data_IF_872072947691
#
_entry.id   IF_872072947691
#
_cell.length_a   1.000
_cell.length_b   1.000
_cell.length_c   1.000
_cell.angle_alpha   90.00
_cell.angle_beta   90.00
_cell.angle_gamma   90.00
#
_symmetry.space_group_name_H-M   'P 1'
#
loop_
_entity.id
_entity.type
_entity.pdbx_description
1 polymer ?
#
# COMPACT_ATOMS: atom_id res chain seq x y z
N UNK A 1 -10.88 -3.51 29.08
CA UNK A 1 -10.93 -4.11 27.77
C UNK A 1 -10.33 -2.81 26.73
N UNK A 2 -9.56 -3.23 26.08
CA UNK A 2 -8.66 -2.70 24.85
C UNK A 2 -9.98 -2.02 23.66
N UNK A 3 -9.72 -1.08 22.94
CA UNK A 3 -10.30 -0.60 22.50
C UNK A 3 -10.45 -1.63 21.09
N UNK A 4 -11.43 -2.03 20.51
CA UNK A 4 -11.88 -3.32 19.66
C UNK A 4 -11.92 -2.07 17.87
N UNK A 5 -12.05 -1.15 17.92
CA UNK A 5 -12.36 -0.08 16.67
C UNK A 5 -11.98 1.23 17.36
N UNK A 6 -11.02 1.58 15.86
CA UNK A 6 -10.14 2.78 16.09
C UNK A 6 -10.50 3.52 14.91
N UNK A 7 -10.39 5.10 15.24
CA UNK A 7 -10.37 5.75 14.04
C UNK A 7 -8.84 5.78 14.07
N UNK A 8 -8.25 6.45 11.99
CA UNK A 8 -6.97 6.57 12.24
C UNK A 8 -5.92 7.65 12.55
N UNK A 9 -6.64 8.23 13.24
CA UNK A 9 -6.08 9.88 13.78
C UNK A 9 -5.61 8.73 15.52
N UNK A 10 -6.58 7.47 15.96
CA UNK A 10 -6.77 6.91 17.51
C UNK A 10 -5.54 5.64 17.54
N UNK A 11 -5.28 5.71 16.35
CA UNK A 11 -4.06 4.37 16.83
C UNK A 11 -2.84 4.34 16.95
N UNK A 12 -2.56 3.69 18.09
CA UNK A 12 -0.98 3.94 19.36
C UNK A 12 -0.14 2.98 18.87
N UNK A 13 0.49 3.07 18.72
CA UNK A 13 1.76 1.69 18.35
C UNK A 13 1.49 0.78 18.97
N UNK A 14 1.09 0.51 20.59
CA UNK A 14 0.44 -0.50 21.08
C UNK A 14 -1.01 -1.35 20.46
N UNK A 15 -1.28 -0.56 19.40
CA UNK A 15 -2.58 -1.39 19.12
C UNK A 15 -1.98 -1.81 17.25
N UNK A 16 -1.31 -1.04 16.85
CA UNK A 16 -0.59 -1.66 15.63
C UNK A 16 -0.22 -2.83 15.08
N UNK A 17 0.18 -3.84 16.21
CA UNK A 17 0.14 -5.08 16.18
C UNK A 17 -1.53 -5.73 15.44
N UNK A 18 -2.60 -5.08 16.42
CA UNK A 18 -3.60 -5.72 16.21
C UNK A 18 -4.66 -5.09 14.49
N UNK A 19 -3.53 -3.95 13.71
CA UNK A 19 -4.39 -3.04 12.68
C UNK A 19 -4.14 -3.67 11.24
N UNK A 20 -3.33 -4.85 11.73
CA UNK A 20 -2.61 -4.97 10.40
C UNK A 20 -1.73 -4.12 9.82
N UNK A 21 -1.04 -4.90 8.74
CA UNK A 21 -0.21 -3.85 7.73
C UNK A 21 -0.95 -2.58 7.22
N UNK A 22 -2.01 -2.74 6.24
CA UNK A 22 -2.50 -1.32 5.59
C UNK A 22 -3.27 -0.89 6.55
N UNK A 23 -3.78 -1.08 7.74
CA UNK A 23 -4.37 -0.27 8.57
C UNK A 23 -3.62 0.54 9.30
N UNK A 24 -2.45 -0.15 9.73
CA UNK A 24 -1.21 0.51 10.59
C UNK A 24 -0.86 1.94 9.58
N UNK A 25 -0.45 1.43 8.21
CA UNK A 25 -0.04 2.24 7.19
C UNK A 25 -0.89 3.78 6.76
N UNK A 26 -1.89 2.95 7.15
CA UNK A 26 -3.21 4.22 6.34
C UNK A 26 -3.27 5.15 7.63
N UNK A 27 -3.41 4.48 9.05
CA UNK A 27 -3.29 5.37 10.15
C UNK A 27 -1.87 6.77 10.06
N UNK A 28 -0.56 5.68 9.90
CA UNK A 28 0.46 6.20 10.22
C UNK A 28 0.23 7.72 8.91
N UNK A 29 0.02 7.23 7.84
CA UNK A 29 -0.06 8.26 6.57
C UNK A 29 -1.10 9.67 7.24
N UNK A 30 -2.56 9.63 7.78
CA UNK A 30 -3.49 10.08 8.29
C UNK A 30 -2.55 10.83 9.44
N UNK A 31 -2.12 10.24 10.18
CA UNK A 31 -1.73 11.15 11.34
C UNK A 31 -0.41 11.97 10.36
N UNK A 32 0.53 11.67 9.78
CA UNK A 32 1.95 12.76 9.04
C UNK A 32 0.94 13.71 7.96
N UNK A 33 -0.37 14.00 8.17
CA UNK A 33 -0.93 14.84 7.02
C UNK A 33 -1.01 13.94 5.59
N UNK A 34 -0.86 13.09 5.37
CA UNK A 34 -0.72 12.98 3.99
C UNK A 34 -2.40 12.95 3.50
N UNK A 35 -2.72 13.32 2.07
CA UNK A 35 -4.35 13.33 2.00
C UNK A 35 -4.82 11.56 1.88
N UNK A 36 -5.09 10.92 2.76
CA UNK A 36 -5.78 9.36 2.72
C UNK A 36 -7.15 9.96 3.35
N UNK A 37 -7.71 9.46 2.55
CA UNK A 37 -9.96 9.48 2.85
C UNK A 37 -9.75 8.77 4.93
N UNK A 38 -10.68 9.43 5.23
CA UNK A 38 -10.66 9.50 6.76
C UNK A 38 -11.80 7.89 6.66
N UNK A 39 -10.84 7.21 7.92
CA UNK A 39 -11.26 5.87 8.37
C UNK A 39 -10.50 5.53 9.54
N UNK A 40 -11.41 3.97 9.55
CA UNK A 40 -11.15 2.95 10.90
C UNK A 40 -10.77 2.16 10.33
N UNK A 41 -9.90 1.35 11.93
CA UNK A 41 -9.98 0.10 11.63
C UNK A 41 -10.36 -0.81 12.97
N UNK A 42 -11.02 -1.44 12.45
CA UNK A 42 -12.04 -3.13 13.08
C UNK A 42 -10.51 -4.11 13.09
N UNK A 43 -10.12 -3.69 14.76
CA UNK A 43 -8.68 -4.57 15.07
C UNK A 43 -9.22 -5.96 15.08
N UNK A 44 -7.96 -7.22 14.98
CA UNK A 44 -7.74 -8.55 15.00
C UNK A 44 -8.70 -8.60 16.39
N UNK A 45 -8.85 -8.26 17.59
CA UNK A 45 -9.36 -8.44 18.75
C UNK A 45 -11.20 -8.43 18.73
N UNK A 46 -11.33 -7.31 17.83
CA UNK A 46 -12.91 -6.95 17.79
C UNK A 46 -13.56 -8.91 17.11
N UNK A 47 -12.64 -9.68 16.35
CA UNK A 47 -13.16 -11.07 16.29
C UNK A 47 -13.33 -11.94 17.53
N UNK A 48 -14.32 -12.83 17.52
CA UNK A 48 -14.06 -13.92 18.43
C UNK A 48 -14.73 -15.47 17.57
N UNK A 49 -14.49 -15.92 18.18
CA UNK A 49 -15.27 -17.64 17.14
C UNK A 49 -15.56 -17.04 16.00
N UNK A 50 -15.02 -16.60 14.78
CA UNK A 50 -15.22 -15.78 13.68
C UNK A 50 -16.47 -15.07 13.39
N UNK A 51 -17.03 -14.68 14.74
CA UNK A 51 -18.01 -13.52 14.77
C UNK A 51 -17.11 -12.27 15.02
N UNK A 52 -17.56 -11.03 14.29
CA UNK A 52 -17.89 -9.70 14.88
C UNK A 52 -18.22 -9.26 16.52
N UNK A 53 -17.85 -8.58 17.66
CA UNK A 53 -18.26 -8.71 18.48
C UNK A 53 -19.13 -7.63 18.56
N UNK A 54 -20.47 -7.77 19.14
CA UNK A 54 -21.62 -6.79 19.09
C UNK A 54 -21.35 -5.31 19.71
N UNK A 55 -20.56 -5.08 20.69
CA UNK A 55 -19.51 -3.79 21.18
C UNK A 55 -18.62 -3.24 19.91
N UNK A 56 -17.69 -4.16 19.00
CA UNK A 56 -17.44 -4.00 18.30
C UNK A 56 -17.98 -3.29 16.88
N UNK A 57 -18.98 -3.76 16.75
CA UNK A 57 -20.11 -3.30 15.60
C UNK A 57 -20.81 -1.83 16.07
N UNK A 58 -21.44 -2.03 17.43
CA UNK A 58 -21.80 -0.97 17.42
C UNK A 58 -21.07 0.43 18.11
N UNK A 59 -19.87 0.72 18.30
CA UNK A 59 -18.53 0.99 17.57
C UNK A 59 -17.93 1.32 16.46
N UNK A 60 -18.37 0.86 15.60
CA UNK A 60 -17.98 0.70 14.14
C UNK A 60 -19.13 1.88 13.55
N UNK A 61 -20.91 1.42 14.04
CA UNK A 61 -22.07 2.48 13.68
C UNK A 61 -21.70 3.82 14.19
N UNK A 62 -21.10 4.01 15.39
CA UNK A 62 -20.80 5.34 16.04
C UNK A 62 -19.93 6.15 15.20
N UNK A 63 -18.70 5.68 14.44
CA UNK A 63 -17.68 6.12 13.43
C UNK A 63 -17.97 6.04 12.42
N UNK A 64 -19.15 5.33 11.78
CA UNK A 64 -19.51 5.53 10.64
C UNK A 64 -20.70 6.59 10.59
N UNK A 65 -21.65 6.81 11.68
CA UNK A 65 -22.53 7.80 11.75
C UNK A 65 -21.98 9.53 11.55
N UNK A 66 -20.53 9.13 12.61
CA UNK A 66 -19.97 10.44 12.48
C UNK A 66 -18.97 10.97 11.43
N UNK A 67 -19.08 10.12 10.65
CA UNK A 67 -18.04 10.04 8.98
C UNK A 67 -19.34 10.81 8.07
N UNK A 68 -20.22 10.28 8.42
CA UNK A 68 -21.19 10.77 7.34
C UNK A 68 -22.13 12.15 7.80
N UNK A 69 -21.65 12.26 9.09
CA UNK A 69 -22.15 13.71 9.65
C UNK A 69 -21.34 14.54 9.13
N UNK A 70 -20.15 14.49 9.00
CA UNK A 70 -19.39 15.29 8.13
C UNK A 70 -19.17 15.25 6.67
N UNK A 71 -19.16 14.45 6.09
CA UNK A 71 -19.17 13.99 4.42
C UNK A 71 -20.54 14.37 4.06
N UNK A 72 -21.27 14.03 4.58
CA UNK A 72 -22.92 13.72 4.03
C UNK A 72 -22.80 12.44 3.73
N UNK A 73 -24.16 12.20 2.31
CA UNK A 73 -24.06 10.55 1.92
C UNK A 73 -22.77 9.98 1.57
N UNK A 74 -21.99 9.52 1.45
CA UNK A 74 -20.68 8.90 1.57
C UNK A 74 -20.90 7.69 1.60
N UNK A 75 -20.47 6.85 0.64
CA UNK A 75 -19.96 5.23 0.79
C UNK A 75 -18.62 5.04 1.18
N UNK A 76 -18.47 3.34 1.80
CA UNK A 76 -17.37 3.20 2.18
C UNK A 76 -16.34 2.17 1.54
N UNK A 77 -15.33 2.12 1.43
CA UNK A 77 -14.82 0.94 1.04
C UNK A 77 -14.14 0.35 2.29
N UNK A 78 -14.76 -1.27 1.96
CA UNK A 78 -14.40 -1.98 2.91
C UNK A 78 -13.10 -2.99 2.88
N UNK A 79 -11.62 -2.97 2.99
CA UNK A 79 -11.17 -3.79 3.35
C UNK A 79 -10.10 -4.53 4.17
N UNK A 80 -9.33 -5.69 3.73
CA UNK A 80 -8.31 -6.56 4.76
C UNK A 80 -7.53 -5.48 4.96
N UNK A 81 -6.58 -6.32 5.95
CA UNK A 81 -5.58 -5.70 6.72
C UNK A 81 -5.23 -6.80 7.26
N UNK A 82 -4.07 -7.71 6.90
CA UNK A 82 -3.38 -8.83 7.55
C UNK A 82 -2.24 -8.07 8.05
N UNK A 83 -1.42 -9.11 8.90
CA UNK A 83 -0.69 -8.93 9.63
C UNK A 83 1.32 -8.83 8.89
N UNK A 84 0.90 -9.74 7.74
CA UNK A 84 1.62 -10.27 7.19
C UNK A 84 1.57 -9.37 5.55
N UNK A 85 0.50 -8.57 5.47
CA UNK A 85 0.33 -8.14 3.98
C UNK A 85 1.47 -7.14 3.18
N UNK A 86 1.88 -6.59 4.42
CA UNK A 86 2.79 -5.53 4.34
C UNK A 86 4.47 -6.03 4.65
N UNK A 87 4.56 -6.84 4.95
CA UNK A 87 6.40 -7.24 5.01
C UNK A 87 7.04 -7.37 4.08
N UNK A 88 7.96 -7.15 4.38
CA UNK A 88 9.30 -7.28 3.42
C UNK A 88 9.30 -8.84 2.36
N UNK A 89 9.15 -9.79 3.12
CA UNK A 89 9.11 -11.27 2.59
C UNK A 89 7.97 -12.00 2.74
N UNK A 90 6.90 -11.70 2.98
CA UNK A 90 5.37 -12.10 2.29
C UNK A 90 4.55 -10.74 1.55
N UNK A 91 4.44 -10.86 0.43
CA UNK A 91 3.49 -9.69 -0.36
C UNK A 91 2.04 -10.76 -0.45
N UNK A 92 1.13 -10.77 0.06
CA UNK A 92 -0.45 -11.22 -0.58
C UNK A 92 -1.12 -10.27 -1.13
N UNK A 93 -0.68 -9.78 -1.78
CA UNK A 93 -0.41 -8.84 -3.00
C UNK A 93 -1.97 -9.17 -3.68
N UNK A 94 -3.03 -8.99 -3.71
CA UNK A 94 -4.33 -9.06 -4.21
C UNK A 94 -4.97 -10.76 -3.98
N UNK A 95 -4.71 -11.10 -2.94
CA UNK A 95 -5.15 -12.37 -1.98
C UNK A 95 -6.22 -11.92 -1.21
N UNK A 96 -6.35 -10.50 -1.15
CA UNK A 96 -7.98 -10.68 -0.14
C UNK A 96 -8.92 -9.82 -0.34
N UNK A 97 -10.12 -10.07 -0.11
CA UNK A 97 -10.95 -9.43 -0.94
C UNK A 97 -11.31 -7.62 -0.29
N UNK A 98 -11.54 -7.32 -0.95
CA UNK A 98 -11.91 -5.77 -1.10
C UNK A 98 -13.51 -5.51 -1.51
N UNK A 99 -14.95 -5.29 -0.82
CA UNK A 99 -16.20 -4.88 -0.84
C UNK A 99 -15.99 -3.07 -1.37
N UNK A 100 -16.30 -2.36 -2.12
CA UNK A 100 -16.54 -1.04 -2.57
C UNK A 100 -17.76 -1.00 -2.47
N UNK A 101 -18.13 0.68 -2.74
CA UNK A 101 -19.33 1.34 -2.78
C UNK A 101 -19.94 0.92 -1.73
N UNK A 102 -20.26 0.35 -0.78
CA UNK A 102 -20.46 0.49 0.64
C UNK A 102 -21.35 1.33 1.04
N UNK A 103 -23.11 1.24 1.28
CA UNK A 103 -23.51 2.72 1.93
C UNK A 103 -24.78 2.71 2.73
N UNK A 104 -25.08 1.54 3.38
CA UNK A 104 -25.65 1.20 4.69
C UNK A 104 -25.30 0.74 5.54
N UNK A 105 -25.69 0.51 6.84
CA UNK A 105 -25.68 -0.07 7.50
C UNK A 105 -25.14 -1.81 7.40
N UNK A 106 -25.98 -2.10 7.33
CA UNK A 106 -26.14 -3.69 7.09
C UNK A 106 -25.52 -4.42 5.63
N UNK A 107 -24.75 -3.29 4.84
CA UNK A 107 -23.78 -3.92 4.38
C UNK A 107 -22.57 -3.50 4.49
N UNK A 108 -22.31 -2.63 5.42
CA UNK A 108 -20.91 -2.35 5.93
C UNK A 108 -20.76 -3.83 7.03
N UNK A 109 -22.01 -4.00 7.45
CA UNK A 109 -21.57 -5.53 8.57
C UNK A 109 -21.08 -7.04 7.48
N UNK A 110 -22.26 -7.16 6.66
CA UNK A 110 -21.83 -7.73 5.55
C UNK A 110 -20.50 -7.61 4.68
N UNK A 111 -20.29 -6.59 4.35
CA UNK A 111 -18.69 -6.29 3.86
C UNK A 111 -18.05 -6.91 4.95
N UNK A 112 -17.39 -6.64 6.07
CA UNK A 112 -16.94 -7.11 7.30
C UNK A 112 -17.25 -8.29 7.28
N UNK A 113 -17.68 -8.77 7.53
CA UNK A 113 -17.92 -10.30 7.31
C UNK A 113 -17.13 -11.19 6.55
N UNK A 114 -17.60 -10.56 5.23
CA UNK A 114 -17.19 -11.17 3.91
C UNK A 114 -15.42 -11.18 3.64
N UNK A 115 -15.04 -9.89 3.96
CA UNK A 115 -13.79 -9.67 4.10
C UNK A 115 -13.30 -10.50 4.97
N UNK A 116 -13.51 -10.30 6.58
CA UNK A 116 -12.99 -11.41 7.29
C UNK A 116 -13.32 -13.25 6.96
N UNK A 117 -13.86 -13.42 6.11
CA UNK A 117 -14.34 -14.36 6.12
C UNK A 117 -13.20 -15.01 4.84
N UNK A 118 -12.14 -14.06 3.81
CA UNK A 118 -11.46 -14.14 2.97
C UNK A 118 -10.27 -14.85 3.49
N UNK A 119 -10.18 -15.16 4.69
CA UNK A 119 -8.83 -15.36 5.21
C UNK A 119 -8.43 -16.67 5.22
N UNK A 120 -9.71 -17.42 5.16
CA UNK A 120 -9.82 -19.35 4.75
C UNK A 120 -10.27 -19.05 3.40
N UNK A 121 -9.73 -18.69 2.36
CA UNK A 121 -9.87 -19.02 1.23
C UNK A 121 -8.79 -19.57 0.41
N UNK A 122 -9.05 -20.86 -0.49
CA UNK A 122 -7.94 -21.77 -1.05
C UNK A 122 -6.49 -20.83 -1.23
N UNK A 123 -6.58 -19.96 -1.58
CA UNK A 123 -5.28 -18.95 -1.65
C UNK A 123 -4.53 -18.93 -0.83
N UNK A 124 -5.17 -18.01 0.25
CA UNK A 124 -4.74 -17.91 1.58
C UNK A 124 -4.14 -19.26 2.09
N UNK A 125 -4.60 -19.99 2.34
CA UNK A 125 -4.34 -21.56 2.29
C UNK A 125 -2.91 -21.91 2.11
N UNK A 126 -3.04 -22.44 0.57
CA UNK A 126 -2.09 -22.19 -0.16
C UNK A 126 -0.79 -21.70 -0.17
N UNK A 127 -0.72 -20.07 0.30
CA UNK A 127 0.25 -19.62 0.70
C UNK A 127 0.85 -19.76 2.21
N UNK A 128 0.05 -19.82 2.57
CA UNK A 128 0.32 -20.04 4.07
C UNK A 128 1.51 -21.16 4.55
N UNK A 129 0.97 -22.37 4.15
CA UNK A 129 1.65 -24.00 3.70
C UNK A 129 2.67 -24.12 3.21
N UNK A 130 3.04 -22.72 2.24
CA UNK A 130 4.77 -22.39 2.03
C UNK A 130 5.57 -21.94 3.07
N UNK A 131 4.80 -21.10 3.81
CA UNK A 131 5.55 -20.18 4.45
C UNK A 131 5.89 -20.49 5.76
N UNK A 132 5.10 -21.61 6.48
CA UNK A 132 5.12 -22.18 7.73
C UNK A 132 4.68 -21.29 8.92
N UNK A 133 3.75 -20.27 8.69
CA UNK A 133 3.11 -19.53 9.29
C UNK A 133 1.64 -20.06 9.99
N UNK A 134 2.09 -19.92 11.48
CA UNK A 134 0.39 -20.50 12.12
C UNK A 134 -0.40 -19.58 12.81
N UNK A 135 0.40 -18.86 12.84
CA UNK A 135 -0.38 -17.04 13.55
C UNK A 135 -1.03 -16.63 12.36
N UNK A 136 -0.68 -16.94 10.92
CA UNK A 136 -1.37 -15.85 9.68
C UNK A 136 -2.77 -15.63 9.47
N UNK A 137 -3.71 -16.41 10.66
CA UNK A 137 -5.32 -16.47 10.63
C UNK A 137 -5.97 -15.31 11.15
N UNK A 138 -5.01 -14.23 11.73
CA UNK A 138 -6.04 -13.26 11.73
C UNK A 138 -5.82 -11.86 11.31
N UNK A 139 -7.01 -11.88 10.74
CA UNK A 139 -7.17 -10.45 9.91
C UNK A 139 -7.79 -8.87 10.47
N UNK A 140 -7.35 -8.01 10.68
CA UNK A 140 -8.25 -6.58 11.05
C UNK A 140 -8.95 -5.92 9.38
N UNK A 141 -9.73 -5.42 9.67
CA UNK A 141 -10.85 -4.83 8.39
C UNK A 141 -10.74 -3.42 8.77
N UNK A 142 -10.66 -2.70 7.82
CA UNK A 142 -9.91 -1.23 7.33
C UNK A 142 -11.54 -0.76 6.50
N UNK A 143 -11.95 0.16 7.46
CA UNK A 143 -13.32 0.70 6.58
C UNK A 143 -12.73 2.10 6.01
N UNK A 144 -13.05 2.62 5.18
CA UNK A 144 -12.40 3.92 5.02
C UNK A 144 -13.60 4.45 3.54
N UNK A 145 -13.97 6.12 3.90
CA UNK A 145 -14.88 6.69 2.65
C UNK A 145 -13.96 6.34 1.68
N UNK A 146 -15.09 5.79 0.64
CA UNK A 146 -14.73 5.47 -1.07
C UNK A 146 -14.57 7.08 -1.66
N UNK A 147 -13.52 6.94 -2.61
CA UNK A 147 -12.78 8.32 -3.25
C UNK A 147 -13.67 7.95 -4.75
N UNK A 148 -14.65 8.71 -5.13
CA UNK A 148 -15.22 7.98 -6.24
C UNK A 148 -14.20 9.33 -7.70
N UNK A 149 -12.91 8.22 -7.86
CA UNK A 149 -12.08 9.16 -8.82
C UNK A 149 -12.67 9.35 -9.79
N UNK A 150 -12.38 10.13 -10.29
CA UNK A 150 -11.52 10.65 -11.72
C UNK A 150 -10.91 10.40 -12.68
N UNK A 151 -9.69 9.68 -11.78
CA UNK A 151 -8.11 9.32 -12.31
C UNK A 151 -7.81 8.61 -11.09
N UNK A 152 -7.67 7.04 -11.04
CA UNK A 152 -6.71 6.41 -10.23
C UNK A 152 -5.82 5.52 -10.60
N UNK A 153 -4.73 5.62 -10.32
CA UNK A 153 -3.53 4.85 -10.35
C UNK A 153 -2.53 4.56 -9.69
N UNK A 154 -1.79 3.66 -9.56
CA UNK A 154 -0.16 3.62 -9.21
C UNK A 154 0.82 3.92 -9.93
N UNK A 155 1.58 4.53 -8.75
CA UNK A 155 2.87 4.94 -8.87
C UNK A 155 4.09 4.33 -7.82
N UNK A 156 5.14 3.94 -8.78
CA UNK A 156 6.25 2.90 -8.34
C UNK A 156 7.61 4.15 -8.24
N UNK A 157 7.91 4.41 -6.83
CA UNK A 157 9.31 5.38 -6.82
C UNK A 157 10.60 4.86 -7.34
N UNK A 158 10.87 3.87 -7.47
CA UNK A 158 11.46 3.45 -8.32
C UNK A 158 11.05 2.29 -9.69
N UNK A 159 11.96 2.14 -10.60
CA UNK A 159 11.36 1.37 -11.54
C UNK A 159 11.42 -0.43 -11.05
N UNK A 160 9.93 -0.70 -10.93
CA UNK A 160 9.96 -2.43 -10.66
C UNK A 160 11.13 -3.31 -12.03
N UNK A 161 10.97 -2.75 -12.96
CA UNK A 161 11.43 -3.83 -13.73
C UNK A 161 12.86 -3.76 -13.73
N UNK A 162 13.21 -2.48 -14.09
CA UNK A 162 14.86 -2.17 -14.21
C UNK A 162 15.71 -1.99 -13.17
N UNK A 163 15.21 -1.72 -11.86
CA UNK A 163 15.17 -1.34 -10.80
C UNK A 163 16.29 0.26 -10.71
N UNK A 164 15.83 0.99 -11.67
CA UNK A 164 16.44 2.30 -11.63
C UNK A 164 15.75 3.20 -10.44
N UNK A 165 16.23 3.80 -10.04
CA UNK A 165 16.04 5.06 -9.20
C UNK A 165 15.80 6.39 -9.84
N UNK A 166 16.02 6.42 -11.09
CA UNK A 166 16.48 7.79 -12.02
C UNK A 166 15.09 8.29 -12.10
N UNK A 167 13.87 7.49 -12.12
CA UNK A 167 12.30 8.45 -12.19
C UNK A 167 11.36 7.37 -11.56
N UNK A 168 10.22 7.91 -11.25
CA UNK A 168 9.83 7.33 -10.71
C UNK A 168 8.10 6.68 -12.14
N UNK A 169 7.81 5.72 -11.85
CA UNK A 169 6.87 5.16 -12.69
C UNK A 169 5.41 4.62 -12.43
N UNK A 170 4.16 4.87 -13.37
CA UNK A 170 3.49 4.98 -12.74
C UNK A 170 2.09 4.48 -14.26
N UNK A 171 1.25 4.28 -13.66
CA UNK A 171 0.02 3.75 -14.17
C UNK A 171 -1.52 4.48 -14.02
N UNK A 172 -2.23 4.46 -14.83
CA UNK A 172 -3.58 5.01 -14.42
C UNK A 172 -4.31 5.10 -15.24
N UNK A 173 -5.55 4.70 -14.90
CA UNK A 173 -7.13 4.55 -15.64
C UNK A 173 -8.34 5.76 -15.19
N UNK A 174 -8.75 6.26 -15.83
CA UNK A 174 -10.42 6.75 -15.49
C UNK A 174 -11.35 6.66 -14.80
N UNK A 175 -11.85 7.04 -13.63
CA UNK A 175 -12.59 6.35 -13.02
C UNK A 175 -12.09 5.22 -11.93
N UNK A 176 -12.84 4.65 -11.55
CA UNK A 176 -12.38 3.56 -10.52
C UNK A 176 -10.99 2.54 -10.11
N UNK A 177 -9.89 2.28 -9.66
CA UNK A 177 -8.36 2.00 -9.56
C UNK A 177 -8.73 0.53 -9.80
N UNK A 178 -9.93 -0.11 -9.31
CA UNK A 178 -10.10 -1.85 -9.80
C UNK A 178 -9.95 -2.29 -10.99
N UNK A 179 -9.80 -1.19 -12.17
CA UNK A 179 -9.93 -1.39 -13.56
C UNK A 179 -7.95 -2.02 -13.34
N UNK A 180 -7.37 -1.05 -12.69
CA UNK A 180 -6.06 -1.35 -13.15
C UNK A 180 -5.43 -2.58 -12.33
N UNK A 181 -5.47 -3.15 -11.43
CA UNK A 181 -5.11 -4.49 -10.63
C UNK A 181 -5.47 -5.48 -11.24
N UNK A 182 -6.58 -5.54 -12.23
CA UNK A 182 -7.27 -6.46 -12.70
C UNK A 182 -7.03 -6.81 -14.30
N UNK A 183 -6.25 -5.75 -14.87
CA UNK A 183 -5.66 -5.64 -15.78
C UNK A 183 -6.20 -5.66 -17.35
N UNK A 184 -7.79 -5.46 -16.83
CA UNK A 184 -9.06 -5.13 -17.70
C UNK A 184 -9.28 -4.07 -18.85
N UNK A 185 -8.30 -2.76 -18.21
CA UNK A 185 -8.22 -1.53 -18.91
C UNK A 185 -7.04 -0.93 -19.37
N UNK A 186 -7.24 -0.23 -20.69
CA UNK A 186 -6.01 0.59 -21.11
C UNK A 186 -5.42 1.15 -20.47
N UNK A 187 -4.57 0.47 -19.50
CA UNK A 187 -3.58 1.50 -18.16
C UNK A 187 -3.03 2.78 -18.96
N UNK A 188 -3.07 3.62 -19.02
CA UNK A 188 -2.06 4.97 -19.33
C UNK A 188 -0.56 5.14 -18.54
N UNK A 189 0.34 5.01 -18.74
CA UNK A 189 1.78 4.69 -18.58
C UNK A 189 2.46 6.43 -18.95
N UNK A 190 2.98 6.61 -17.38
CA UNK A 190 3.62 7.91 -17.51
C UNK A 190 4.87 7.98 -16.32
N UNK A 191 6.06 8.70 -16.63
CA UNK A 191 7.14 8.78 -15.85
C UNK A 191 7.31 10.67 -15.14
N UNK A 192 7.72 10.37 -13.99
CA UNK A 192 8.36 11.50 -13.34
C UNK A 192 9.73 11.13 -13.27
N UNK A 193 10.61 12.03 -14.19
CA UNK A 193 11.80 11.84 -13.73
C UNK A 193 12.46 12.85 -12.47
N UNK A 194 13.36 12.40 -12.38
CA UNK A 194 14.19 13.43 -10.95
C UNK A 194 14.99 14.38 -11.52
N UNK A 195 15.87 14.98 -10.64
CA UNK A 195 15.01 15.22 -9.28
C UNK A 195 13.83 16.12 -9.23
N UNK A 196 13.56 16.94 -10.28
CA UNK A 196 12.31 17.97 -10.30
C UNK A 196 11.40 17.26 -10.47
N UNK A 197 10.64 16.17 -10.42
CA UNK A 197 9.62 15.78 -11.23
C UNK A 197 9.18 16.08 -12.09
N UNK A 198 9.91 16.06 -13.14
CA UNK A 198 9.62 16.52 -15.08
C UNK A 198 8.62 15.32 -15.45
N UNK A 199 6.99 15.82 -15.39
CA UNK A 199 6.15 14.66 -16.22
C UNK A 199 6.45 14.19 -17.62
N UNK A 200 5.98 13.06 -18.08
CA UNK A 200 6.23 12.38 -19.09
C UNK A 200 5.46 11.76 -19.60
N UNK A 201 4.10 12.04 -19.98
CA UNK A 201 2.58 11.01 -20.44
C UNK A 201 1.39 12.01 -20.50
N UNK A 202 0.77 11.07 -20.82
CA UNK A 202 -0.68 12.27 -21.30
C UNK A 202 -1.17 12.89 -20.43
N UNK A 203 -1.37 14.34 -20.84
CA UNK A 203 -2.00 15.48 -20.57
C UNK A 203 -2.84 15.43 -19.44
N UNK A 204 -3.44 14.42 -18.90
CA UNK A 204 -4.77 14.40 -17.93
C UNK A 204 -4.27 14.24 -16.54
N UNK A 205 -3.30 13.61 -16.78
CA UNK A 205 -2.47 13.21 -15.25
C UNK A 205 -1.37 14.77 -14.82
N UNK A 206 -0.98 15.36 -16.27
CA UNK A 206 0.12 16.74 -16.13
C UNK A 206 -0.23 17.22 -14.78
N UNK A 207 -1.85 17.42 -14.50
CA UNK A 207 -1.86 18.60 -13.63
C UNK A 207 -1.85 18.27 -12.05
N UNK A 208 -1.73 16.84 -12.15
CA UNK A 208 -1.77 16.46 -10.41
C UNK A 208 0.02 16.01 -10.24
N UNK A 209 0.53 15.86 -11.25
CA UNK A 209 2.09 15.30 -11.66
C UNK A 209 3.22 15.62 -10.66
N UNK A 210 2.85 17.00 -10.78
CA UNK A 210 4.38 17.75 -9.56
C UNK A 210 3.21 17.52 -7.87
N UNK A 211 2.44 17.64 -7.94
CA UNK A 211 1.98 17.34 -6.04
C UNK A 211 2.02 15.50 -5.66
N UNK A 212 2.19 15.39 -6.55
CA UNK A 212 1.93 13.32 -6.84
C UNK A 212 3.45 13.08 -6.70
N UNK A 213 4.70 13.65 -7.51
CA UNK A 213 5.88 13.45 -7.44
C UNK A 213 6.25 13.81 -5.74
N UNK A 214 6.09 15.38 -5.29
CA UNK A 214 6.57 15.75 -3.92
C UNK A 214 6.00 14.52 -2.66
N UNK A 215 4.66 14.40 -3.16
CA UNK A 215 4.20 13.34 -1.57
C UNK A 215 4.46 12.05 -1.71
N UNK A 216 5.05 11.80 -2.83
CA UNK A 216 5.75 10.08 -3.36
C UNK A 216 7.49 10.38 -2.77
N UNK A 217 7.77 11.60 -3.01
CA UNK A 217 9.55 11.91 -2.44
C UNK A 217 8.95 11.57 -1.19
N UNK A 218 8.11 12.51 -0.58
CA UNK A 218 8.49 12.52 1.08
C UNK A 218 7.93 11.19 1.89
N UNK A 219 7.23 10.38 0.85
CA UNK A 219 6.75 8.91 1.58
C UNK A 219 7.99 8.25 1.51
N UNK A 220 8.26 8.36 0.63
CA UNK A 220 9.68 7.34 0.33
C UNK A 220 10.74 7.74 1.41
N UNK A 221 10.77 8.96 1.43
CA UNK A 221 11.88 9.41 2.23
C UNK A 221 11.81 9.28 3.60
N UNK A 222 10.37 9.46 4.53
CA UNK A 222 10.09 8.87 5.64
C UNK A 222 10.08 7.53 5.94
N UNK A 223 9.94 6.67 4.79
CA UNK A 223 9.73 5.18 4.98
C UNK A 223 11.06 4.63 4.80
N UNK A 224 12.00 5.35 4.16
CA UNK A 224 13.21 5.02 3.67
C UNK A 224 13.54 3.71 3.07
N UNK A 225 12.60 3.34 2.15
CA UNK A 225 12.96 2.60 0.72
C UNK A 225 11.70 2.51 0.03
N UNK A 226 12.25 2.19 -1.41
CA UNK A 226 11.36 2.53 -2.71
C UNK A 226 9.82 2.05 -2.30
N UNK A 227 8.65 2.55 -2.65
CA UNK A 227 7.14 2.78 -2.56
C UNK A 227 6.69 2.40 -3.81
N UNK A 228 5.62 1.22 -3.54
CA UNK A 228 4.91 0.91 -4.27
C UNK A 228 3.13 2.19 -3.77
N UNK A 229 2.61 2.78 -4.25
CA UNK A 229 2.03 3.94 -4.15
C UNK A 229 0.60 3.89 -5.02
N UNK A 230 -0.45 3.59 -4.28
CA UNK A 230 -2.08 3.82 -5.17
C UNK A 230 -2.40 4.90 -4.42
N UNK A 231 -2.88 5.68 -5.79
CA UNK A 231 -3.67 6.91 -5.32
C UNK A 231 -4.46 7.20 -6.10
N UNK A 232 -5.75 8.69 -5.97
CA UNK A 232 -7.05 8.39 -6.56
C UNK A 232 -7.22 10.15 -7.08
N UNK A 233 -7.94 10.84 -7.70
CA UNK A 233 -7.85 12.04 -7.75
C UNK A 233 -9.56 12.14 -7.68
N UNK A 234 -9.86 12.95 -7.14
CA UNK A 234 -11.44 13.37 -6.91
C UNK A 234 -11.76 14.53 -6.76
N UNK A 235 -12.58 15.08 -7.68
CA UNK A 235 -12.94 16.56 -7.65
C UNK A 235 -11.68 17.21 -7.97
N UNK A 236 -10.64 17.34 -8.55
CA UNK A 236 -9.64 17.51 -8.56
C UNK A 236 -8.72 17.59 -7.17
N UNK A 237 -8.68 16.69 -6.24
CA UNK A 237 -7.80 16.18 -5.26
C UNK A 237 -7.26 15.25 -4.79
N UNK A 238 -5.88 15.14 -4.96
CA UNK A 238 -5.09 14.12 -4.96
C UNK A 238 -5.22 13.72 -3.80
N UNK A 239 -5.56 12.04 -3.50
CA UNK A 239 -5.63 10.88 -2.41
C UNK A 239 -4.67 10.05 -2.33
N UNK A 240 -4.07 9.56 -1.08
CA UNK A 240 -3.41 8.54 -1.20
C UNK A 240 -4.35 7.43 -0.44
N UNK A 241 -4.00 5.99 -1.38
CA UNK A 241 -5.19 4.99 -1.01
C UNK A 241 -4.31 4.21 -0.47
N UNK A 242 -2.86 3.51 -0.74
CA UNK A 242 -2.11 2.77 0.28
C UNK A 242 -0.55 2.97 -0.34
N UNK A 243 0.09 2.28 0.44
CA UNK A 243 2.12 2.59 0.14
C UNK A 243 1.87 1.54 0.69
N UNK A 244 3.30 0.56 0.20
CA UNK A 244 3.75 -0.70 0.45
C UNK A 244 5.46 -0.44 -0.22
N UNK A 245 6.27 -1.02 0.41
CA UNK A 245 7.50 -1.34 0.22
C UNK A 245 8.07 -2.16 -0.76
N UNK A 246 8.57 -1.90 -2.31
CA UNK A 246 8.71 -1.88 -3.16
C UNK A 246 9.42 -3.57 -3.35
N UNK A 247 9.50 -4.99 -2.75
CA UNK A 247 9.99 -5.97 -2.67
C UNK A 247 10.78 -6.40 -3.53
N UNK A 248 10.57 -6.20 -4.94
CA UNK A 248 11.03 -6.91 -6.12
C UNK A 248 12.60 -6.47 -6.83
N UNK A 249 12.74 -5.22 -5.81
CA UNK A 249 14.38 -4.30 -6.26
C UNK A 249 15.81 -5.47 -5.36
N UNK A 250 15.45 -6.35 -6.44
CA UNK A 250 16.87 -7.14 -6.19
C UNK A 250 18.08 -6.62 -6.34
N UNK A 251 18.94 -6.16 -5.00
CA UNK A 251 20.23 -4.95 -5.74
C UNK A 251 21.40 -6.15 -6.65
N UNK A 252 21.34 -7.21 -7.26
CA UNK A 252 22.00 -8.08 -7.73
C UNK A 252 20.87 -8.99 -8.76
N UNK A 253 20.98 -9.46 -9.76
CA UNK A 253 21.00 -10.35 -10.52
C UNK A 253 21.41 -11.93 -9.56
N UNK A 254 20.37 -12.71 -9.21
CA UNK A 254 21.24 -14.45 -8.87
C UNK A 254 21.23 -15.32 -9.50
N UNK A 255 20.91 -15.09 -10.73
CA UNK A 255 21.36 -15.71 -11.82
C UNK A 255 22.62 -15.65 -12.05
N UNK A 256 22.89 -14.34 -12.65
CA UNK A 256 24.56 -13.90 -13.11
C UNK A 256 25.60 -13.56 -11.73
N UNK A 257 24.90 -14.05 -10.80
CA UNK A 257 25.64 -13.01 -9.27
C UNK A 257 26.18 -11.59 -9.69
N UNK A 258 25.19 -10.80 -10.70
CA UNK A 258 25.81 -9.37 -11.10
C UNK A 258 24.89 -7.95 -9.52
N UNK A 259 26.28 -7.73 -8.89
CA UNK A 259 25.67 -7.10 -7.93
C UNK A 259 25.39 -5.57 -8.84
N UNK A 260 24.75 -4.76 -8.84
CA UNK A 260 24.70 -3.75 -9.31
C UNK A 260 24.44 -2.42 -8.70
N UNK A 261 24.99 -1.82 -7.53
CA UNK A 261 24.91 -0.92 -7.12
C UNK A 261 24.68 0.57 -7.50
N UNK A 262 25.11 0.54 -9.04
CA UNK A 262 25.29 1.96 -9.65
C UNK A 262 23.79 2.71 -9.52
N UNK A 263 22.60 2.42 -9.00
CA UNK A 263 21.24 2.86 -9.16
C UNK A 263 20.54 3.17 -7.70
N UNK A 264 21.63 2.65 -6.68
CA UNK A 264 21.17 2.82 -4.87
C UNK A 264 21.67 3.72 -4.92
N UNK A 265 22.69 4.93 -5.28
CA UNK A 265 23.59 6.14 -4.44
C UNK A 265 24.36 6.87 -5.55
N UNK A 266 24.85 8.05 -5.02
CA UNK A 266 25.75 8.89 -5.87
C UNK A 266 27.28 8.40 -5.72
N UNK A 267 27.21 6.82 -6.71
CA UNK A 267 28.46 5.82 -6.54
C UNK A 267 29.08 6.30 -7.98
N UNK A 268 30.53 6.58 -8.37
CA UNK A 268 31.26 6.74 -9.50
C UNK A 268 32.52 5.56 -9.36
N UNK A 269 31.45 4.46 -10.09
CA UNK A 269 32.18 2.94 -10.40
C UNK A 269 33.16 3.39 -11.62
N UNK A 270 34.45 3.28 -11.40
CA UNK A 270 35.63 3.42 -12.25
C UNK A 270 36.24 2.35 -12.42
N UNK A 271 36.43 1.74 -13.67
CA UNK A 271 37.67 0.47 -13.95
C UNK A 271 39.16 0.86 -13.93
N UNK A 272 39.56 1.99 -13.69
CA UNK A 272 41.08 2.59 -13.09
C UNK A 272 41.42 2.03 -12.21
N UNK A 273 42.07 0.91 -13.37
CA UNK A 273 43.49 0.20 -12.36
C UNK A 273 43.47 -0.98 -11.72
N UNK A 274 41.98 -1.31 -11.38
CA UNK A 274 41.85 -2.50 -10.48
C UNK A 274 42.88 -4.00 -10.77
N UNK A 275 43.27 -4.22 -11.95
CA UNK A 275 43.87 -5.11 -13.15
C UNK A 275 45.30 -4.34 -12.85
N UNK A 276 45.66 -3.54 -12.64
CA UNK A 276 47.02 -2.76 -12.01
C UNK A 276 47.25 -2.85 -10.57
N UNK A 277 46.47 -2.97 -10.16
CA UNK A 277 46.20 -2.59 -8.26
C UNK A 277 46.48 -3.89 -7.85
N UNK A 278 45.48 -4.79 -8.39
CA UNK A 278 45.27 -6.19 -7.83
C UNK A 278 45.40 -7.11 -8.91
N UNK A 279 46.36 -7.48 -9.44
CA UNK A 279 47.08 -8.47 -11.04
C UNK A 279 46.59 -9.59 -10.56
N UNK A 280 46.43 -9.96 -9.26
CA UNK A 280 46.02 -11.92 -8.87
C UNK A 280 44.88 -11.76 -7.86
N UNK A 281 44.37 -13.01 -8.04
CA UNK A 281 43.32 -13.40 -7.78
C UNK A 281 43.19 -13.30 -5.68
N UNK A 282 42.65 -12.31 -4.60
CA UNK A 282 42.43 -12.28 -3.39
C UNK A 282 41.93 -13.14 -2.52
N UNK A 283 41.84 -13.85 -1.38
CA UNK A 283 41.20 -14.41 -0.44
C UNK A 283 40.36 -13.76 -0.12
N UNK A 284 38.82 -13.85 0.72
CA UNK A 284 38.04 -12.48 1.00
C UNK A 284 38.43 -12.03 2.27
N UNK A 285 39.70 -12.32 2.50
CA UNK A 285 40.06 -11.66 4.02
C UNK A 285 41.58 -11.54 4.01
N UNK A 286 42.44 -10.74 4.06
CA UNK A 286 43.72 -10.31 4.74
C UNK A 286 43.85 -8.85 4.81
#
# INVERSE_FOLDING_TARGET
MGKMVVHFEELTPALQADAGGKGSMLAWMYQHKYPVPEGIVVLTSAFQDGELHVQAWSAVQVYVKRMRSHHGEVAFAVRSSALSEDSAQASYAGEFETVLNVTTDEQIREAIRRVYDSKSSERVEAYSAVKGMEQAHEIAVVIQIMVRSELSGVLFTADPITGSYAAMVGNYVHGLGEQLVSGEANALSFVLQRPKGRYEGPDECKRHASKLYRLASKLEEELGSPQDIEWAVAEGKLYILQTRPITTLVLGNLDTYEWNETNSGDFLWTNTNIGEATPDVMTPLT
#
